data_IF_150503934104
#
_entry.id   IF_150503934104
#
_cell.length_a   1.000
_cell.length_b   1.000
_cell.length_c   1.000
_cell.angle_alpha   90.00
_cell.angle_beta   90.00
_cell.angle_gamma   90.00
#
_symmetry.space_group_name_H-M   'P 1'
#
loop_
_entity.id
_entity.type
_entity.pdbx_description
1 polymer ?
#
# COMPACT_ATOMS: atom_id res chain seq x y z
N UNK A 1 -4.66 -0.07 -11.27
CA UNK A 1 -4.16 1.15 -10.83
C UNK A 1 -5.36 1.89 -10.33
N UNK A 2 -6.37 2.33 -11.16
CA UNK A 2 -7.50 3.23 -11.44
C UNK A 2 -7.57 3.05 -9.64
N UNK A 3 -8.03 2.40 -9.25
CA UNK A 3 -8.99 1.70 -8.03
C UNK A 3 -8.42 2.61 -6.65
N UNK A 4 -6.64 2.50 -6.85
CA UNK A 4 -5.59 3.09 -5.64
C UNK A 4 -5.66 4.23 -5.74
N UNK A 5 -5.65 5.19 -7.40
CA UNK A 5 -5.13 6.62 -7.35
C UNK A 5 -7.02 6.69 -6.74
N UNK A 6 -8.14 6.38 -7.04
CA UNK A 6 -9.50 7.02 -6.49
C UNK A 6 -9.34 6.90 -5.05
N UNK A 7 -8.81 5.77 -4.11
CA UNK A 7 -8.70 5.69 -3.00
C UNK A 7 -7.57 6.95 -2.33
N UNK A 8 -6.44 7.14 -3.06
CA UNK A 8 -5.41 7.97 -2.97
C UNK A 8 -5.84 9.94 -2.64
N UNK A 9 -7.08 9.58 -3.66
CA UNK A 9 -7.60 11.24 -4.01
C UNK A 9 -8.86 11.41 -2.74
N UNK A 10 -9.31 10.27 -2.46
CA UNK A 10 -10.56 10.15 -1.54
C UNK A 10 -9.87 10.86 -0.34
N UNK A 11 -8.59 9.80 0.72
CA UNK A 11 -8.22 10.13 1.62
C UNK A 11 -7.24 11.10 1.66
N UNK A 12 -6.84 11.51 0.46
CA UNK A 12 -6.10 13.03 0.77
C UNK A 12 -7.10 14.23 1.25
N UNK A 13 -8.38 14.25 1.08
CA UNK A 13 -9.36 15.04 1.15
C UNK A 13 -9.77 15.19 2.74
N UNK A 14 -9.20 13.89 3.59
CA UNK A 14 -9.99 12.94 5.09
C UNK A 14 -8.77 14.07 6.14
N UNK A 15 -9.06 14.32 6.62
CA UNK A 15 -8.51 14.63 7.95
C UNK A 15 -9.37 14.60 9.49
N UNK A 16 -8.83 13.80 10.57
CA UNK A 16 -7.62 12.63 10.26
C UNK A 16 -8.17 11.36 9.31
N UNK A 17 -7.04 10.92 8.74
CA UNK A 17 -7.10 9.19 8.34
C UNK A 17 -6.94 8.58 9.78
N UNK A 18 -8.10 7.98 9.75
CA UNK A 18 -8.20 6.93 11.04
C UNK A 18 -9.09 5.47 10.62
N UNK A 19 -8.59 4.48 11.34
CA UNK A 19 -9.06 2.95 10.55
C UNK A 19 -10.97 3.31 10.35
N UNK A 20 -11.83 3.94 11.34
CA UNK A 20 -12.92 4.37 10.72
C UNK A 20 -13.21 5.52 9.69
N UNK A 21 -12.25 6.12 9.46
CA UNK A 21 -12.66 7.06 8.30
C UNK A 21 -11.97 6.45 6.92
N UNK A 22 -10.31 5.43 6.82
CA UNK A 22 -10.24 4.99 6.37
C UNK A 22 -10.98 3.83 5.65
N UNK A 23 -11.87 2.76 6.64
CA UNK A 23 -13.00 2.08 6.33
C UNK A 23 -14.41 2.45 5.75
N UNK A 24 -14.28 3.84 5.65
CA UNK A 24 -15.48 4.32 5.02
C UNK A 24 -15.36 4.71 3.90
N UNK A 25 -14.29 5.27 3.73
CA UNK A 25 -13.81 5.79 1.81
C UNK A 25 -13.73 4.08 1.31
N UNK A 26 -13.26 3.19 1.79
CA UNK A 26 -13.38 1.53 1.35
C UNK A 26 -14.94 1.42 0.72
N UNK A 27 -15.71 1.58 1.60
CA UNK A 27 -17.03 1.68 1.42
C UNK A 27 -18.01 2.33 0.47
N UNK A 28 -17.58 3.77 0.64
CA UNK A 28 -18.10 4.72 -0.11
C UNK A 28 -17.69 4.27 -1.89
N UNK A 29 -16.21 3.58 -2.21
CA UNK A 29 -15.78 3.58 -3.56
C UNK A 29 -15.78 1.78 -3.91
N UNK A 30 -17.02 1.73 -3.16
CA UNK A 30 -17.73 0.13 -3.32
C UNK A 30 -16.59 -0.92 -3.44
N UNK A 31 -15.64 -0.85 -2.59
CA UNK A 31 -14.88 -2.02 -2.35
C UNK A 31 -15.61 -3.08 -1.24
N UNK A 32 -15.33 -4.82 -1.57
CA UNK A 32 -15.90 -5.53 -1.04
C UNK A 32 -15.28 -5.37 0.34
N UNK A 33 -15.79 -5.55 1.53
CA UNK A 33 -15.28 -6.25 2.60
C UNK A 33 -14.37 -7.86 2.42
N UNK A 34 -13.64 -8.10 3.59
CA UNK A 34 -13.06 -9.38 2.98
C UNK A 34 -12.89 -10.52 4.56
N UNK A 35 -12.95 -9.47 5.44
CA UNK A 35 -12.50 -10.25 7.21
C UNK A 35 -13.61 -10.02 7.79
N UNK A 36 -13.40 -10.04 9.64
CA UNK A 36 -14.51 -9.94 10.19
C UNK A 36 -13.92 -8.48 11.27
N UNK A 37 -14.61 -7.47 11.27
CA UNK A 37 -14.67 -6.11 11.79
C UNK A 37 -13.65 -6.52 13.07
N UNK A 38 -12.97 -5.94 13.13
CA UNK A 38 -12.68 -5.61 14.22
C UNK A 38 -12.55 -4.22 14.80
N UNK A 39 -13.17 -4.36 16.15
CA UNK A 39 -13.57 -3.09 17.26
C UNK A 39 -14.77 -2.24 16.23
N UNK A 40 -15.85 -3.32 15.45
CA UNK A 40 -16.38 -2.64 14.56
C UNK A 40 -15.72 -2.06 13.04
N UNK A 41 -14.87 -2.25 12.78
CA UNK A 41 -14.33 -1.31 11.64
C UNK A 41 -13.96 -2.89 10.97
N UNK A 42 -14.17 -2.91 9.60
CA UNK A 42 -13.60 -4.00 8.24
C UNK A 42 -12.00 -3.37 8.16
N UNK A 43 -10.61 -3.88 8.32
CA UNK A 43 -9.64 -3.90 7.84
C UNK A 43 -9.27 -4.49 6.50
N UNK A 44 -10.17 -5.00 5.72
CA UNK A 44 -9.46 -5.57 4.58
C UNK A 44 -10.86 -5.84 3.96
N UNK A 45 -10.27 -5.40 2.76
CA UNK A 45 -11.38 -5.36 1.58
C UNK A 45 -10.45 -5.46 -0.24
N UNK A 46 -11.56 -5.57 -0.64
CA UNK A 46 -10.67 -6.12 -1.99
C UNK A 46 -11.60 -4.95 -3.31
N UNK A 47 -10.60 -5.04 -4.69
CA UNK A 47 -11.61 -4.59 -5.82
C UNK A 47 -10.76 -4.27 -6.92
N UNK A 48 -11.20 -5.60 -7.41
CA UNK A 48 -10.92 -5.69 -9.19
C UNK A 48 -9.95 -6.08 -9.21
N UNK A 49 -9.54 -7.72 -8.00
CA UNK A 49 -7.87 -8.06 -8.20
C UNK A 49 -7.12 -7.23 -7.12
N UNK A 50 -7.32 -6.01 -6.61
CA UNK A 50 -6.77 -5.10 -5.68
C UNK A 50 -6.95 -5.72 -4.49
N UNK A 51 -6.12 -5.77 -3.42
CA UNK A 51 -6.29 -5.79 -2.05
C UNK A 51 -6.05 -4.35 -1.18
N UNK A 52 -6.90 -4.35 0.11
CA UNK A 52 -6.41 -3.07 0.43
C UNK A 52 -7.23 -3.86 2.38
N UNK A 53 -5.98 -3.05 2.86
CA UNK A 53 -6.29 -3.43 4.23
C UNK A 53 -5.85 -1.99 5.03
N UNK A 54 -5.99 -2.20 6.14
CA UNK A 54 -5.85 -0.68 7.31
C UNK A 54 -5.11 -1.43 8.21
N UNK A 55 -3.87 -0.43 8.61
CA UNK A 55 -3.21 -0.67 10.01
C UNK A 55 -3.35 0.02 10.96
N UNK A 56 -3.52 -0.27 12.22
CA UNK A 56 -3.51 1.47 13.24
C UNK A 56 -2.27 0.16 13.86
N UNK A 57 -1.11 1.47 14.19
CA UNK A 57 0.22 1.37 14.67
C UNK A 57 -0.22 1.85 16.53
N UNK A 58 0.55 1.31 16.98
CA UNK A 58 1.07 1.78 19.09
C UNK A 58 1.59 3.04 18.80
N UNK A 59 2.13 3.84 17.72
CA UNK A 59 2.31 5.38 17.67
C UNK A 59 1.09 6.39 17.73
N UNK A 60 -0.25 5.41 17.23
CA UNK A 60 -1.43 6.12 16.43
C UNK A 60 -1.28 6.16 14.94
N UNK A 61 -0.10 6.27 14.15
CA UNK A 61 -0.18 6.38 13.03
C UNK A 61 -1.10 5.18 12.15
N UNK A 62 -1.55 5.37 11.42
CA UNK A 62 -2.78 4.64 10.27
C UNK A 62 -1.73 4.37 8.70
N UNK A 63 -1.89 3.34 9.01
CA UNK A 63 -1.72 2.75 7.60
C UNK A 63 -2.53 2.38 6.62
N UNK A 64 -3.16 2.90 5.24
CA UNK A 64 -3.80 2.25 4.46
C UNK A 64 -3.19 2.03 3.00
N UNK A 65 -2.82 0.36 3.05
CA UNK A 65 -2.20 -0.21 1.81
C UNK A 65 -3.25 -1.05 1.15
N UNK A 66 -2.37 -0.82 -0.50
CA UNK A 66 -3.15 -1.64 -1.58
C UNK A 66 -1.82 -2.34 -2.36
N UNK A 67 -2.28 -3.98 -2.22
CA UNK A 67 -1.10 -4.65 -3.03
C UNK A 67 -1.89 -5.20 -4.53
N UNK A 68 -1.37 -4.27 -5.84
CA UNK A 68 -1.36 -4.21 -6.78
C UNK A 68 -1.22 -5.13 -7.39
N UNK A 69 -0.32 -6.29 -7.17
CA UNK A 69 0.70 -7.57 -7.71
C UNK A 69 0.17 -8.24 -6.07
N UNK A 70 0.23 -9.30 -6.41
CA UNK A 70 0.82 -10.63 -5.80
C UNK A 70 1.42 -12.17 -6.24
N UNK A 71 2.40 -12.28 -5.49
CA UNK A 71 2.73 -13.36 -6.28
C UNK A 71 3.27 -14.26 -5.04
N UNK A 72 2.39 -15.85 -4.77
CA UNK A 72 2.75 -16.50 -3.91
C UNK A 72 4.39 -17.47 -4.52
N UNK A 73 5.18 -17.76 -3.37
CA UNK A 73 6.18 -18.39 -3.26
C UNK A 73 6.17 -20.21 -3.48
N UNK A 74 6.73 -20.52 -4.30
CA UNK A 74 6.32 -22.10 -4.80
C UNK A 74 7.76 -22.55 -3.58
N UNK A 75 7.55 -23.15 -2.66
CA UNK A 75 7.67 -23.86 -1.88
C UNK A 75 9.22 -24.96 -2.38
N UNK A 76 8.56 -25.68 -3.61
CA UNK A 76 9.31 -26.52 -4.87
C UNK A 76 10.58 -25.88 -5.53
N UNK A 77 10.29 -24.78 -5.41
CA UNK A 77 11.80 -23.98 -6.37
C UNK A 77 12.14 -23.32 -5.66
N UNK A 78 11.93 -22.67 -4.30
CA UNK A 78 12.31 -21.53 -3.05
C UNK A 78 13.54 -20.96 -3.53
N UNK A 79 14.47 -21.27 -3.19
CA UNK A 79 15.74 -20.41 -3.28
C UNK A 79 16.20 -20.10 -4.94
N UNK A 80 15.76 -21.20 -6.25
CA UNK A 80 16.09 -21.00 -7.76
C UNK A 80 15.17 -19.88 -8.06
N UNK A 81 14.05 -19.66 -7.44
CA UNK A 81 12.66 -18.83 -7.92
C UNK A 81 12.79 -17.43 -7.41
N UNK A 82 13.26 -17.87 -6.45
CA UNK A 82 12.69 -16.40 -5.23
C UNK A 82 13.50 -14.55 -5.93
N UNK A 83 14.89 -14.49 -6.34
CA UNK A 83 15.40 -14.21 -6.59
C UNK A 83 14.83 -13.20 -8.58
N UNK A 84 14.03 -14.46 -9.04
CA UNK A 84 13.21 -14.04 -10.05
C UNK A 84 12.36 -13.59 -9.85
N UNK A 85 11.52 -14.01 -8.71
CA UNK A 85 10.07 -13.22 -8.22
C UNK A 85 10.28 -11.43 -7.81
N UNK A 86 11.78 -11.70 -6.89
CA UNK A 86 11.84 -10.28 -6.80
C UNK A 86 12.08 -9.14 -8.05
N UNK A 87 12.68 -9.84 -8.91
CA UNK A 87 13.01 -9.14 -10.32
C UNK A 87 11.71 -9.07 -11.10
N UNK A 88 10.73 -9.59 -10.88
CA UNK A 88 9.25 -9.62 -11.85
C UNK A 88 8.22 -8.49 -10.56
N UNK A 89 8.77 -8.70 -9.56
CA UNK A 89 7.99 -7.46 -8.75
C UNK A 89 8.26 -6.28 -8.77
N UNK A 90 9.79 -5.91 -9.34
CA UNK A 90 10.69 -4.51 -9.77
C UNK A 90 10.02 -3.97 -10.58
N UNK A 91 9.93 -5.07 -11.66
CA UNK A 91 9.59 -4.71 -13.03
C UNK A 91 8.08 -4.14 -13.29
N UNK A 92 6.88 -5.05 -12.17
CA UNK A 92 5.77 -4.63 -11.46
C UNK A 92 5.56 -3.05 -11.25
N UNK A 93 6.57 -3.02 -10.37
CA UNK A 93 6.73 -1.71 -9.66
C UNK A 93 6.93 -0.20 -10.73
N UNK A 94 8.27 -0.59 -11.34
CA UNK A 94 8.50 0.41 -12.70
C UNK A 94 7.57 0.64 -13.87
N UNK A 95 6.49 -0.89 -13.86
CA UNK A 95 5.51 -0.17 -14.85
C UNK A 95 4.39 0.72 -14.10
N UNK A 96 4.13 0.44 -12.76
CA UNK A 96 3.16 1.39 -12.11
C UNK A 96 3.51 2.55 -11.65
N UNK A 97 4.93 2.80 -11.46
CA UNK A 97 5.29 4.43 -11.10
C UNK A 97 4.71 5.29 -11.83
N UNK A 98 4.52 5.21 -13.36
CA UNK A 98 4.39 6.59 -14.36
C UNK A 98 2.76 6.42 -13.96
N UNK A 99 2.30 5.37 -13.55
CA UNK A 99 0.95 6.03 -13.64
C UNK A 99 0.29 6.62 -12.37
N UNK A 100 1.67 6.59 -11.39
CA UNK A 100 0.82 6.94 -9.80
C UNK A 100 1.24 8.51 -10.65
N UNK A 101 2.90 8.60 -11.21
CA UNK A 101 3.13 10.40 -11.11
C UNK A 101 2.34 11.15 -12.93
N UNK A 102 1.75 10.01 -13.15
CA UNK A 102 1.07 10.93 -14.19
C UNK A 102 -0.34 11.16 -13.84
N UNK A 103 -0.46 10.90 -12.43
CA UNK A 103 -1.92 10.86 -12.00
C UNK A 103 -2.28 12.51 -11.86
N UNK A 104 -3.83 11.92 -11.51
CA UNK A 104 -4.40 14.25 -10.60
C UNK A 104 -3.57 14.13 -9.57
N UNK A 105 -2.98 13.25 -8.93
CA UNK A 105 -2.07 13.16 -7.56
C UNK A 105 -1.12 14.23 -7.97
N UNK A 106 -0.38 13.83 -9.04
CA UNK A 106 1.10 14.38 -9.15
C UNK A 106 1.56 15.43 -8.94
N UNK A 107 0.38 16.47 -8.64
CA UNK A 107 0.60 17.98 -8.61
C UNK A 107 0.81 17.99 -7.42
N UNK A 108 0.64 17.28 -6.20
CA UNK A 108 0.42 17.15 -4.83
C UNK A 108 1.07 16.40 -4.30
N UNK A 109 1.98 15.33 -5.26
CA UNK A 109 3.16 14.55 -4.88
C UNK A 109 4.80 15.03 -4.73
N UNK A 110 5.16 15.43 -3.65
CA UNK A 110 6.84 15.46 -3.62
C UNK A 110 7.45 14.39 -2.88
N UNK A 111 8.22 13.94 -3.90
CA UNK A 111 9.35 13.08 -3.87
C UNK A 111 9.89 12.96 -2.46
N UNK A 112 10.37 12.15 -1.71
CA UNK A 112 10.49 12.27 -0.40
C UNK A 112 11.97 10.92 -0.56
N UNK A 113 12.65 11.33 0.16
CA UNK A 113 14.35 10.11 0.78
C UNK A 113 13.35 9.35 1.75
N UNK A 114 13.83 7.94 1.15
CA UNK A 114 13.84 6.84 1.90
C UNK A 114 14.56 6.96 3.31
N UNK A 115 14.28 6.12 4.50
CA UNK A 115 14.46 6.08 5.45
C UNK A 115 15.35 4.72 5.59
N UNK A 116 16.22 4.22 6.80
CA UNK A 116 16.58 3.23 6.82
C UNK A 116 15.74 1.91 7.13
N UNK A 117 14.28 2.27 7.85
CA UNK A 117 13.41 1.52 8.33
C UNK A 117 12.97 1.30 6.67
N UNK A 118 12.33 1.87 5.88
CA UNK A 118 11.92 1.65 4.78
C UNK A 118 12.80 0.69 3.87
N UNK A 119 14.20 0.98 3.62
CA UNK A 119 14.76 -0.04 3.14
C UNK A 119 14.79 -1.38 4.04
N UNK A 120 14.58 -1.07 5.42
CA UNK A 120 14.47 -2.64 6.02
C UNK A 120 13.11 -3.83 5.48
N UNK A 121 12.05 -2.62 5.22
CA UNK A 121 10.54 -2.71 4.91
C UNK A 121 10.94 -3.66 3.72
N UNK A 122 11.34 -2.66 2.65
CA UNK A 122 10.68 -3.28 1.63
C UNK A 122 12.24 -3.87 0.64
N UNK A 123 11.83 -4.46 -0.67
CA UNK A 123 13.10 -5.42 -1.29
C UNK A 123 13.46 -3.51 -2.57
N UNK A 124 12.75 -3.23 -2.98
CA UNK A 124 12.33 -1.69 -3.54
C UNK A 124 11.51 -0.86 -3.28
N UNK A 125 11.42 0.54 -3.25
CA UNK A 125 10.50 1.47 -3.00
C UNK A 125 10.97 2.93 -3.39
N UNK A 126 9.68 3.55 -3.49
CA UNK A 126 9.84 5.19 -3.81
C UNK A 126 8.64 5.95 -2.55
N UNK A 127 9.04 7.02 -2.62
CA UNK A 127 8.42 7.38 -1.74
C UNK A 127 8.34 8.88 -1.80
N UNK A 128 6.79 9.37 -1.54
CA UNK A 128 6.46 10.57 -1.73
C UNK A 128 6.04 11.42 -0.49
N UNK A 129 6.19 12.54 -0.26
CA UNK A 129 5.20 13.54 1.08
C UNK A 129 4.18 13.94 -0.06
N UNK A 130 2.63 13.33 0.99
CA UNK A 130 1.36 14.08 0.31
C UNK A 130 0.94 14.91 1.16
N UNK A 131 0.80 16.39 1.30
CA UNK A 131 0.47 17.18 2.67
C UNK A 131 1.16 16.36 3.92
N UNK A 132 0.87 16.32 4.87
CA UNK A 132 1.57 16.06 6.06
C UNK A 132 1.31 14.38 6.36
N UNK A 133 1.34 13.87 5.20
CA UNK A 133 1.47 12.13 5.06
C UNK A 133 2.32 12.20 3.88
N UNK A 134 2.58 10.26 3.96
CA UNK A 134 3.69 9.71 2.94
C UNK A 134 3.16 9.09 2.27
N UNK A 135 3.22 8.66 1.15
CA UNK A 135 2.71 8.04 -0.16
C UNK A 135 4.14 7.01 -0.41
N UNK A 136 3.83 5.46 0.13
CA UNK A 136 5.26 4.62 -0.38
C UNK A 136 4.50 3.76 -1.51
N UNK A 137 5.40 2.92 -2.79
CA UNK A 137 5.19 2.80 -3.91
C UNK A 137 6.56 1.37 -3.84
N UNK A 138 6.48 0.33 -3.33
CA UNK A 138 7.49 -0.83 -3.00
C UNK A 138 6.96 -2.07 -3.31
N UNK A 139 8.36 -3.20 -3.55
CA UNK A 139 8.37 -4.37 -3.59
C UNK A 139 8.49 -4.94 -1.66
N UNK A 140 7.42 -5.62 -1.73
CA UNK A 140 7.65 -6.29 -0.12
C UNK A 140 7.34 -7.60 -0.16
N UNK A 141 8.39 -8.32 0.87
CA UNK A 141 7.94 -9.74 1.30
C UNK A 141 8.06 -9.46 3.02
N UNK A 142 6.82 -9.83 3.66
CA UNK A 142 7.01 -9.63 5.01
C UNK A 142 7.89 -11.12 5.74
N UNK A 143 7.66 -12.23 5.15
CA UNK A 143 8.92 -13.21 6.12
C UNK A 143 8.48 -14.03 4.55
N UNK A 144 9.79 -14.84 4.17
CA UNK A 144 10.09 -15.91 3.23
C UNK A 144 9.20 -16.56 2.65
N UNK A 145 8.54 -17.75 3.69
CA UNK A 145 6.84 -18.10 3.42
C UNK A 145 6.15 -17.05 2.74
N UNK A 146 5.85 -15.75 3.11
CA UNK A 146 4.60 -15.48 2.53
C UNK A 146 4.62 -14.84 1.23
N UNK A 147 3.33 -14.05 0.18
CA UNK A 147 3.39 -13.65 -0.89
C UNK A 147 4.82 -12.32 -1.30
N UNK A 148 4.82 -12.34 -2.35
CA UNK A 148 5.85 -10.98 -2.90
C UNK A 148 4.84 -10.23 -3.13
N UNK A 149 4.80 -9.23 -2.95
CA UNK A 149 3.86 -7.78 -3.31
C UNK A 149 4.32 -6.83 -3.31
N UNK A 150 3.26 -6.25 -4.63
CA UNK A 150 3.73 -4.55 -4.86
C UNK A 150 2.68 -3.76 -4.04
N UNK A 151 3.00 -3.03 -3.35
CA UNK A 151 1.97 -2.09 -2.31
C UNK A 151 2.76 -1.29 -2.95
N UNK A 152 1.11 -0.06 -2.89
CA UNK A 152 1.17 1.47 -2.61
C UNK A 152 0.23 1.48 -1.05
N UNK A 153 1.04 2.32 -0.36
CA UNK A 153 0.58 3.00 0.78
C UNK A 153 0.28 4.45 1.02
N UNK A 154 -0.53 4.60 2.10
CA UNK A 154 -0.59 6.03 2.33
C UNK A 154 -0.55 5.66 3.98
N UNK A 155 0.69 6.65 4.97
CA UNK A 155 0.62 6.89 6.30
C UNK A 155 0.58 8.00 6.87
N UNK A 156 -0.67 8.06 7.63
CA UNK A 156 -0.83 9.11 8.73
C UNK A 156 -0.13 9.19 9.67
N UNK A 157 0.47 9.94 9.97
CA UNK A 157 1.55 10.00 11.62
C UNK A 157 0.79 10.07 12.86
N UNK A 158 1.36 9.52 13.54
CA UNK A 158 0.56 9.59 15.12
C UNK A 158 0.38 10.73 15.06
N UNK A 159 -0.75 11.11 16.47
CA UNK A 159 -0.43 12.58 17.23
C UNK A 159 0.86 12.25 18.03
N UNK A 160 2.08 13.31 17.96
CA UNK A 160 3.01 13.65 18.51
C UNK A 160 3.06 13.58 20.32
#
# INVERSE_FOLDING_TARGET
MAEVIAMLEELKGITPVAAGSAAACFGAQEWTPRGKPRDGVETSWHKGGVRGWIQTFRTGAVRVSFAVWIRDVDESGYFDDLDAVYEQGKQVLADFLPEIEGSSLASHLVEAEQTEADRDEFIAVKKWTLGARTVTAGVIQQDTDLPVMVVVALEEPGAA
#
